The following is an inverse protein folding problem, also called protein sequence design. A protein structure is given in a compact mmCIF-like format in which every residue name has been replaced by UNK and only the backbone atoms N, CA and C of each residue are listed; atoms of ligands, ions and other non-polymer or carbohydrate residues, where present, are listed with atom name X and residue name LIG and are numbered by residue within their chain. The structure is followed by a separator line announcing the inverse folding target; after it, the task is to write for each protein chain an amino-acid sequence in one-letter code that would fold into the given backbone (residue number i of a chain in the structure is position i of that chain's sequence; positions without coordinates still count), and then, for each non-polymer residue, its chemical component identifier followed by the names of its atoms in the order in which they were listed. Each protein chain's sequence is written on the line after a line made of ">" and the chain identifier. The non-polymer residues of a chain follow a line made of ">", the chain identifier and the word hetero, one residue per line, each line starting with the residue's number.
data_IF_340820911740
#
_entry.id   IF_340820911740
#
_cell.length_a   1.000
_cell.length_b   1.000
_cell.length_c   1.000
_cell.angle_alpha   90.00
_cell.angle_beta   90.00
_cell.angle_gamma   90.00
#
_symmetry.space_group_name_H-M   'P 1'
#
loop_
_entity.id
_entity.type
_entity.pdbx_description
1 polymer ?
#
# COMPACT_ATOMS: atom_id res chain seq x y z
N UNK A 1 -43.83 -0.15 -29.82
CA UNK A 1 -42.52 -0.28 -30.14
C UNK A 1 -41.39 0.57 -29.18
N UNK A 2 -41.66 1.06 -27.93
CA UNK A 2 -41.05 1.30 -26.60
C UNK A 2 -40.20 1.37 -25.58
N UNK A 3 -40.48 -0.28 -25.80
CA UNK A 3 -39.69 -1.28 -24.77
C UNK A 3 -37.98 -1.22 -24.45
N UNK A 4 -37.64 -1.53 -25.76
CA UNK A 4 -36.28 -2.08 -25.88
C UNK A 4 -34.89 -0.81 -25.94
N UNK A 5 -35.61 0.23 -25.85
CA UNK A 5 -34.07 1.36 -25.80
C UNK A 5 -33.60 1.71 -23.98
N UNK A 6 -34.80 1.38 -23.17
CA UNK A 6 -34.19 1.65 -21.86
C UNK A 6 -33.28 0.59 -21.58
N UNK A 7 -33.00 -0.08 -21.20
CA UNK A 7 -32.03 -1.29 -20.90
C UNK A 7 -30.24 -1.00 -21.63
N UNK A 8 -30.51 -0.31 -22.80
CA UNK A 8 -29.46 0.14 -23.43
C UNK A 8 -28.30 1.37 -22.81
N UNK A 9 -29.63 2.39 -22.66
CA UNK A 9 -29.35 3.56 -21.96
C UNK A 9 -28.19 3.76 -20.47
N UNK A 10 -28.71 2.47 -20.02
CA UNK A 10 -28.51 1.91 -18.57
C UNK A 10 -27.08 1.43 -18.80
N UNK A 11 -26.58 0.39 -19.62
CA UNK A 11 -25.36 -0.02 -19.93
C UNK A 11 -24.48 1.07 -20.61
N UNK A 12 -24.61 1.95 -21.13
CA UNK A 12 -23.95 3.09 -21.73
C UNK A 12 -23.32 4.04 -20.67
N UNK A 13 -24.50 4.34 -19.30
CA UNK A 13 -23.90 5.33 -18.31
C UNK A 13 -22.88 4.42 -17.49
N UNK A 14 -23.15 2.75 -17.31
CA UNK A 14 -21.74 2.47 -16.51
C UNK A 14 -20.95 2.69 -16.51
N UNK A 15 -20.80 2.37 -18.40
CA UNK A 15 -19.52 2.21 -19.25
C UNK A 15 -18.52 3.58 -19.02
N UNK A 16 -19.65 4.90 -19.55
CA UNK A 16 -18.65 6.08 -19.16
C UNK A 16 -18.65 6.08 -17.50
N UNK A 17 -18.93 6.07 -16.65
CA UNK A 17 -18.50 6.28 -15.66
C UNK A 17 -17.16 5.68 -15.32
N UNK A 18 -17.26 4.72 -15.63
CA UNK A 18 -15.50 3.97 -15.66
C UNK A 18 -14.13 4.53 -16.55
N UNK A 19 -15.35 5.13 -17.79
CA UNK A 19 -14.47 5.92 -18.50
C UNK A 19 -13.80 6.71 -18.51
N UNK A 20 -14.73 7.52 -17.46
CA UNK A 20 -14.33 9.14 -16.82
C UNK A 20 -13.27 8.73 -15.96
N UNK A 21 -13.44 7.68 -15.04
CA UNK A 21 -12.57 7.92 -13.65
C UNK A 21 -10.82 7.40 -14.20
N UNK A 22 -10.61 7.01 -14.87
CA UNK A 22 -9.49 6.30 -15.87
C UNK A 22 -8.81 8.19 -17.03
N UNK A 23 -9.55 8.47 -17.29
CA UNK A 23 -9.64 9.85 -17.69
C UNK A 23 -9.17 10.78 -17.27
N UNK A 24 -10.02 11.07 -15.74
CA UNK A 24 -9.94 12.20 -14.71
C UNK A 24 -8.38 11.67 -14.49
N UNK A 25 -8.10 10.23 -14.03
CA UNK A 25 -6.93 10.40 -13.78
C UNK A 25 -5.71 10.13 -14.18
N UNK A 26 -5.89 10.06 -15.41
CA UNK A 26 -4.45 10.33 -16.61
C UNK A 26 -3.95 12.04 -16.75
N UNK A 27 -5.08 12.27 -16.58
CA UNK A 27 -5.48 14.01 -16.53
C UNK A 27 -5.28 14.69 -15.24
N UNK A 28 -4.92 13.76 -14.19
CA UNK A 28 -4.67 14.72 -12.85
C UNK A 28 -2.67 15.53 -13.37
N UNK A 29 -2.93 16.76 -12.41
CA UNK A 29 -2.00 17.39 -12.31
C UNK A 29 -1.44 16.81 -11.22
N UNK A 30 0.04 16.11 -11.29
CA UNK A 30 0.72 15.66 -10.26
C UNK A 30 1.98 16.75 -9.71
N UNK A 31 1.92 16.77 -8.36
CA UNK A 31 3.06 17.55 -8.05
C UNK A 31 4.17 16.39 -7.49
N UNK A 32 5.43 16.67 -8.16
CA UNK A 32 6.46 15.86 -7.95
C UNK A 32 7.67 16.03 -7.58
N UNK A 33 8.43 15.77 -6.40
CA UNK A 33 9.91 16.19 -5.84
C UNK A 33 10.79 14.98 -6.07
N UNK A 34 12.02 15.28 -6.25
CA UNK A 34 12.99 14.25 -6.33
C UNK A 34 13.79 13.84 -4.87
N UNK A 35 13.44 13.05 -4.52
CA UNK A 35 13.69 12.60 -3.37
C UNK A 35 15.27 12.43 -3.07
N UNK A 36 15.77 11.27 -4.16
CA UNK A 36 17.49 10.84 -4.13
C UNK A 36 17.43 10.57 -5.73
N UNK A 37 18.42 10.07 -6.25
CA UNK A 37 18.95 9.75 -7.57
C UNK A 37 17.91 8.30 -8.14
N UNK A 38 17.10 8.24 -8.66
CA UNK A 38 16.22 6.84 -9.30
C UNK A 38 14.59 7.27 -8.28
N UNK A 39 14.26 8.19 -6.94
CA UNK A 39 13.76 7.72 -5.87
C UNK A 39 12.39 9.40 -6.38
N UNK A 40 11.50 9.16 -6.72
CA UNK A 40 10.21 10.02 -6.73
C UNK A 40 9.23 10.11 -5.75
N UNK A 41 9.18 11.24 -5.34
CA UNK A 41 7.57 11.58 -4.56
C UNK A 41 6.80 12.02 -5.66
N UNK A 42 5.90 11.61 -6.11
CA UNK A 42 4.51 12.23 -6.57
C UNK A 42 3.48 12.56 -5.65
N UNK A 43 2.60 13.52 -6.15
CA UNK A 43 1.50 13.63 -5.27
C UNK A 43 -0.31 14.46 -6.34
N UNK A 44 -1.21 13.94 -5.66
CA UNK A 44 -2.40 14.89 -6.51
C UNK A 44 -3.30 14.55 -5.77
N UNK A 45 -4.40 15.84 -5.77
CA UNK A 45 -5.49 15.84 -5.18
C UNK A 45 -6.71 16.18 -5.64
N UNK A 46 -7.25 15.46 -5.54
CA UNK A 46 -9.34 15.30 -6.37
C UNK A 46 -9.99 16.19 -5.46
N UNK A 47 -10.09 17.40 -5.27
CA UNK A 47 -10.80 18.38 -4.23
C UNK A 47 -12.61 18.51 -4.80
N UNK A 48 -12.63 18.08 -5.90
CA UNK A 48 -14.05 18.30 -6.42
C UNK A 48 -14.73 17.21 -6.84
N UNK A 49 -14.38 16.19 -6.29
CA UNK A 49 -15.20 14.66 -6.47
C UNK A 49 -14.84 14.20 -7.76
N UNK A 50 -14.36 14.96 -8.53
CA UNK A 50 -14.38 13.92 -10.01
C UNK A 50 -13.69 12.52 -10.20
N UNK A 51 -12.83 12.11 -9.50
CA UNK A 51 -12.43 11.25 -9.18
C UNK A 51 -13.07 10.07 -8.16
N UNK A 52 -14.14 8.96 -8.73
CA UNK A 52 -15.04 8.23 -8.06
C UNK A 52 -16.05 8.75 -7.55
N UNK A 53 -16.25 9.77 -7.87
CA UNK A 53 -16.98 10.87 -7.73
C UNK A 53 -17.15 11.20 -5.94
N UNK A 54 -15.79 11.33 -5.71
CA UNK A 54 -15.49 11.85 -3.90
C UNK A 54 -14.35 12.64 -4.03
N UNK A 55 -13.58 13.34 -3.17
CA UNK A 55 -12.59 13.84 -2.62
C UNK A 55 -11.34 12.81 -2.49
N UNK A 56 -10.29 12.87 -3.31
CA UNK A 56 -8.88 11.38 -2.74
C UNK A 56 -8.12 12.55 -3.00
N UNK A 57 -7.22 11.85 -2.00
CA UNK A 57 -5.64 12.68 -1.93
C UNK A 57 -4.88 11.09 -1.97
N UNK A 58 -3.57 10.89 -2.89
CA UNK A 58 -2.96 9.86 -3.37
C UNK A 58 -1.37 10.78 -3.50
N UNK A 59 -1.02 9.93 -2.76
CA UNK A 59 0.79 9.94 -2.79
C UNK A 59 1.23 8.84 -3.44
N UNK A 60 1.99 8.69 -3.96
CA UNK A 60 3.43 7.66 -4.65
C UNK A 60 4.49 7.99 -4.47
N UNK A 61 5.53 7.04 -4.03
CA UNK A 61 7.33 6.99 -4.37
C UNK A 61 7.18 6.06 -5.28
N UNK A 62 7.88 6.34 -6.49
CA UNK A 62 8.61 5.74 -7.49
C UNK A 62 9.59 5.09 -7.02
N UNK A 63 10.33 4.16 -7.04
CA UNK A 63 11.70 4.05 -7.04
C UNK A 63 12.10 3.17 -8.44
N UNK A 64 12.98 3.93 -9.34
CA UNK A 64 13.70 2.79 -10.14
C UNK A 64 15.02 1.90 -9.94
N UNK A 65 14.72 0.69 -10.82
CA UNK A 65 15.67 -0.59 -11.22
C UNK A 65 16.75 0.32 -10.93
N UNK A 66 18.10 -0.61 -10.80
CA UNK A 66 19.58 -0.19 -11.10
C UNK A 66 19.92 0.64 -10.38
N UNK A 67 19.35 1.23 -9.63
CA UNK A 67 20.12 2.96 -9.05
C UNK A 67 20.76 2.74 -7.57
N UNK A 68 21.00 1.34 -7.44
CA UNK A 68 21.73 1.19 -6.25
C UNK A 68 20.60 1.65 -4.79
N UNK A 69 19.47 1.94 -4.97
CA UNK A 69 18.15 2.50 -4.16
C UNK A 69 18.03 0.66 -3.05
N UNK A 70 17.96 0.86 -2.07
CA UNK A 70 17.35 -0.28 -1.30
C UNK A 70 15.83 -0.37 -0.81
N UNK A 71 15.20 -1.27 -1.25
CA UNK A 71 14.32 -1.32 -0.17
C UNK A 71 14.19 -2.65 0.86
N UNK A 72 13.69 -2.33 2.17
CA UNK A 72 14.25 -2.76 3.18
C UNK A 72 12.73 -3.28 4.10
N UNK A 73 12.05 -4.74 4.76
CA UNK A 73 11.48 -4.79 5.49
C UNK A 73 12.04 -4.61 7.14
N UNK A 74 11.42 -3.44 7.37
CA UNK A 74 11.78 -3.18 9.62
C UNK A 74 10.54 -4.15 9.98
N UNK A 75 10.92 -4.30 10.95
CA UNK A 75 10.18 -4.61 11.94
C UNK A 75 10.50 -3.67 13.38
N UNK A 76 9.69 -3.49 14.45
CA UNK A 76 9.93 -2.77 15.70
C UNK A 76 9.64 -3.89 17.04
N UNK A 77 10.08 -4.83 17.88
CA UNK A 77 9.44 -5.23 18.79
C UNK A 77 8.62 -3.92 19.90
N UNK A 78 8.78 -3.27 19.59
CA UNK A 78 7.56 -2.21 20.00
C UNK A 78 6.56 -1.04 19.02
N UNK A 79 5.83 -1.03 18.98
CA UNK A 79 5.08 -0.11 17.97
C UNK A 79 5.46 1.49 17.86
N UNK A 80 5.97 1.78 16.87
CA UNK A 80 6.45 2.88 16.31
C UNK A 80 5.61 3.74 15.33
N UNK A 81 6.00 4.97 15.28
CA UNK A 81 5.57 5.92 14.31
C UNK A 81 6.40 5.59 12.47
N UNK A 82 5.92 5.21 11.76
CA UNK A 82 6.25 5.10 10.42
C UNK A 82 7.40 5.98 10.46
N UNK A 83 6.98 7.52 10.23
CA UNK A 83 8.23 8.66 10.19
C UNK A 83 9.65 8.00 11.45
N UNK A 84 9.12 7.78 12.59
CA UNK A 84 10.30 7.42 13.51
C UNK A 84 11.31 6.20 13.22
N UNK A 85 10.51 5.16 12.52
CA UNK A 85 11.32 3.78 12.16
C UNK A 85 12.30 4.11 10.94
N UNK A 86 11.75 5.18 9.93
CA UNK A 86 12.86 5.81 9.04
C UNK A 86 13.24 6.29 9.36
N UNK A 87 13.32 7.74 10.40
CA UNK A 87 14.38 8.28 10.62
C UNK A 87 15.34 7.50 11.08
N UNK A 88 15.11 6.68 12.15
CA UNK A 88 16.26 6.01 12.98
C UNK A 88 16.92 5.00 12.21
N UNK A 89 16.62 4.38 10.94
CA UNK A 89 16.96 3.79 10.25
C UNK A 89 17.84 4.63 9.35
N UNK A 90 17.56 5.89 9.15
CA UNK A 90 18.34 6.62 7.62
C UNK A 90 17.56 6.55 6.58
N UNK A 91 15.83 5.94 6.51
CA UNK A 91 15.90 6.12 5.13
C UNK A 91 15.17 7.30 4.74
N UNK A 92 15.47 7.17 3.63
CA UNK A 92 14.81 8.35 2.89
C UNK A 92 13.64 8.74 1.92
N UNK A 93 12.75 7.54 2.32
CA UNK A 93 11.12 7.16 2.43
C UNK A 93 11.16 5.93 3.07
N UNK A 94 9.41 6.02 2.97
CA UNK A 94 9.06 4.71 3.90
C UNK A 94 7.35 4.91 3.85
N UNK A 95 6.75 3.45 3.89
CA UNK A 95 5.29 3.90 4.10
C UNK A 95 5.52 2.80 4.89
N UNK A 96 4.13 2.53 5.89
CA UNK A 96 3.55 1.68 6.55
C UNK A 96 3.67 0.22 6.02
N UNK A 97 3.77 -1.15 7.14
CA UNK A 97 3.87 -2.39 6.62
C UNK A 97 2.41 -2.94 6.64
N UNK A 98 2.55 -4.45 7.26
CA UNK A 98 1.56 -5.36 6.98
C UNK A 98 0.47 -5.10 8.54
N UNK A 99 -0.29 -5.71 8.75
CA UNK A 99 -1.16 -5.99 9.96
C UNK A 99 -0.38 -6.58 10.83
N UNK A 100 -1.27 -6.02 12.55
CA UNK A 100 -0.08 -6.07 13.58
C UNK A 100 -1.32 -6.14 14.75
N UNK A 101 -1.08 -6.50 15.86
CA UNK A 101 -1.59 -6.75 16.98
C UNK A 101 -1.91 -5.09 17.77
N UNK A 102 -2.87 -4.46 18.21
CA UNK A 102 -2.84 -3.42 18.73
C UNK A 102 -2.38 -4.01 20.51
N UNK A 103 -1.59 -4.25 20.63
CA UNK A 103 -0.91 -4.53 22.22
C UNK A 103 -0.06 -3.45 22.28
N UNK A 104 -0.29 -2.73 23.22
CA UNK A 104 0.28 -1.20 23.78
C UNK A 104 1.09 -2.13 24.69
N UNK A 105 1.12 -3.27 25.21
CA UNK A 105 2.25 -3.67 26.02
C UNK A 105 3.56 -4.01 25.40
N UNK A 106 4.73 -3.50 26.03
CA UNK A 106 6.02 -3.73 25.53
C UNK A 106 6.37 -5.34 25.08
N UNK A 107 7.20 -5.03 24.03
CA UNK A 107 7.86 -6.74 23.62
C UNK A 107 7.21 -7.96 23.53
N UNK A 108 6.68 -8.20 22.36
CA UNK A 108 6.39 -9.41 22.25
C UNK A 108 7.64 -10.33 21.21
N UNK A 109 7.61 -11.46 21.36
CA UNK A 109 8.25 -11.93 20.63
C UNK A 109 8.21 -12.03 19.43
N UNK A 110 7.04 -12.13 18.87
CA UNK A 110 5.95 -11.63 17.78
C UNK A 110 6.13 -10.38 16.69
N UNK A 111 6.78 -9.28 17.61
CA UNK A 111 7.13 -8.22 16.95
C UNK A 111 5.77 -7.36 16.96
N UNK A 112 4.42 -7.84 17.78
CA UNK A 112 3.28 -7.19 17.20
C UNK A 112 2.70 -7.77 15.77
N UNK A 113 3.02 -8.46 15.25
CA UNK A 113 2.60 -8.96 14.09
C UNK A 113 1.96 -10.01 14.33
N UNK A 114 0.45 -10.06 13.08
CA UNK A 114 -0.28 -10.91 12.95
C UNK A 114 0.23 -12.09 11.99
N UNK A 115 1.03 -11.49 11.12
CA UNK A 115 1.53 -12.11 9.65
C UNK A 115 2.83 -12.44 9.90
N UNK A 116 3.21 -12.98 8.97
CA UNK A 116 4.75 -13.67 8.80
C UNK A 116 5.80 -12.70 8.41
N UNK A 117 7.02 -12.23 9.31
CA UNK A 117 8.09 -11.68 8.99
C UNK A 117 9.00 -12.43 9.26
N UNK A 118 10.21 -12.56 8.26
CA UNK A 118 11.09 -13.04 7.70
C UNK A 118 12.42 -11.78 8.09
N UNK A 119 13.11 -11.30 8.38
CA UNK A 119 14.40 -10.59 8.28
C UNK A 119 15.92 -11.20 8.15
N UNK A 120 16.77 -10.69 7.51
CA UNK A 120 18.23 -10.90 6.96
C UNK A 120 17.96 -12.78 7.65
N UNK A 121 17.37 -13.84 6.24
CA UNK A 121 16.81 -14.81 7.02
C UNK A 121 16.42 -15.75 8.12
N UNK A 122 16.58 -14.81 9.13
CA UNK A 122 15.60 -15.38 10.29
C UNK A 122 14.31 -15.18 10.49
N UNK A 123 13.08 -15.70 10.55
CA UNK A 123 11.93 -15.40 10.98
C UNK A 123 11.84 -14.16 12.68
N UNK A 124 11.00 -13.35 12.18
CA UNK A 124 10.66 -12.43 13.25
C UNK A 124 9.51 -12.44 13.72
N UNK A 125 8.53 -13.32 12.90
CA UNK A 125 6.77 -13.49 13.45
C UNK A 125 6.50 -14.48 12.44
N UNK A 126 5.70 -15.54 13.04
CA UNK A 126 5.01 -15.80 12.67
C UNK A 126 3.76 -15.43 12.23
N UNK A 127 3.15 -15.89 10.77
CA UNK A 127 1.41 -15.80 10.89
C UNK A 127 0.56 -16.32 11.95
N UNK A 128 -0.37 -15.47 12.75
CA UNK A 128 -1.15 -15.58 13.21
C UNK A 128 -2.47 -16.79 12.42
N UNK A 129 -2.26 -18.10 12.90
CA UNK A 129 -3.85 -18.71 12.14
C UNK A 129 -4.44 -18.99 13.15
N UNK A 130 -5.80 -19.06 12.85
CA UNK A 130 -7.33 -19.27 13.70
C UNK A 130 -8.02 -20.19 12.84
N UNK A 131 -7.77 -21.47 12.88
CA UNK A 131 -8.70 -22.24 12.38
C UNK A 131 -7.65 -23.22 11.40
N UNK A 132 -8.13 -23.84 10.01
CA UNK A 132 -7.47 -24.38 8.81
C UNK A 132 -7.28 -23.16 7.31
N UNK A 133 -8.04 -22.17 7.77
CA UNK A 133 -7.61 -20.98 6.35
C UNK A 133 -6.83 -20.62 6.93
N UNK A 134 -6.03 -19.86 5.80
CA UNK A 134 -5.16 -18.61 5.80
C UNK A 134 -6.70 -17.51 6.05
N UNK A 135 -6.00 -16.60 6.84
CA UNK A 135 -6.86 -15.02 6.65
C UNK A 135 -6.33 -14.51 5.10
N UNK A 136 -7.11 -13.27 4.59
CA UNK A 136 -6.80 -12.97 3.26
C UNK A 136 -5.43 -12.11 3.00
N UNK A 137 -5.02 -11.39 4.60
CA UNK A 137 -3.66 -10.94 4.87
C UNK A 137 -2.71 -11.86 4.83
N UNK A 138 -3.23 -13.24 4.21
CA UNK A 138 -1.60 -14.12 4.57
C UNK A 138 -1.64 -14.74 2.73
N UNK A 139 -2.34 -14.44 2.04
CA UNK A 139 -2.88 -14.98 1.07
C UNK A 139 -1.56 -14.13 0.02
N UNK A 140 -0.88 -13.59 0.31
CA UNK A 140 0.56 -12.85 -0.63
C UNK A 140 1.52 -12.48 0.42
N UNK A 141 2.47 -12.10 -0.15
CA UNK A 141 3.74 -11.48 0.29
C UNK A 141 4.25 -10.47 -0.64
N UNK A 142 5.02 -9.97 0.41
CA UNK A 142 6.46 -8.59 -0.85
C UNK A 142 7.74 -9.90 0.07
N UNK A 143 8.50 -10.24 -0.86
CA UNK A 143 9.82 -10.44 -0.60
C UNK A 143 11.28 -9.68 -1.14
N UNK A 144 11.97 -9.59 -0.34
CA UNK A 144 12.87 -8.90 -1.13
C UNK A 144 14.28 -9.81 -1.33
N UNK A 145 15.01 -10.20 -2.45
CA UNK A 145 16.05 -11.10 -2.99
C UNK A 145 16.90 -10.20 -3.86
N UNK A 146 18.38 -10.03 -3.05
CA UNK A 146 19.19 -9.47 -4.09
C UNK A 146 18.81 -7.96 -4.21
N UNK A 147 18.69 -7.21 -3.09
CA UNK A 147 18.16 -5.57 -3.47
C UNK A 147 16.57 -5.69 -4.32
N UNK A 148 15.90 -6.66 -4.80
CA UNK A 148 14.65 -6.78 -5.37
C UNK A 148 13.53 -7.15 -4.81
N UNK A 149 12.80 -6.34 -5.11
CA UNK A 149 11.46 -6.40 -4.35
C UNK A 149 10.24 -7.41 -5.35
N UNK A 150 10.05 -8.23 -5.06
CA UNK A 150 8.84 -9.40 -5.47
C UNK A 150 7.86 -9.38 -4.46
N UNK A 151 6.60 -9.26 -5.77
CA UNK A 151 5.14 -9.58 -4.71
C UNK A 151 4.68 -10.94 -5.18
N UNK A 152 4.19 -12.23 -4.23
CA UNK A 152 4.11 -13.27 -4.85
C UNK A 152 2.80 -13.49 -4.08
N UNK A 153 1.88 -14.28 -4.87
CA UNK A 153 0.92 -15.07 -4.51
C UNK A 153 0.99 -16.36 -3.43
N UNK A 154 0.30 -16.79 -2.71
CA UNK A 154 0.32 -18.19 -2.17
C UNK A 154 0.16 -18.98 -3.01
N UNK A 155 0.51 -20.13 -2.66
CA UNK A 155 -0.13 -21.37 -3.44
C UNK A 155 -0.90 -22.14 -2.49
N UNK A 156 -1.40 -23.20 -2.78
CA UNK A 156 -2.07 -24.64 -1.64
C UNK A 156 -0.77 -25.04 -0.64
N UNK A 157 0.49 -25.13 -0.87
CA UNK A 157 1.22 -25.17 0.07
C UNK A 157 1.12 -24.58 1.53
N UNK A 158 1.12 -25.61 2.81
CA UNK A 158 0.91 -24.77 3.73
C UNK A 158 2.04 -24.09 4.58
N UNK A 159 2.26 -23.19 5.14
CA UNK A 159 3.04 -22.24 5.48
C UNK A 159 3.96 -21.68 4.29
N UNK A 160 3.38 -21.72 3.27
CA UNK A 160 4.33 -21.41 1.94
C UNK A 160 5.35 -20.65 2.08
N UNK A 161 4.86 -19.09 2.99
CA UNK A 161 5.82 -18.09 3.11
C UNK A 161 7.12 -18.39 3.68
N UNK A 162 7.56 -19.71 4.01
CA UNK A 162 8.56 -19.99 4.56
C UNK A 162 9.78 -21.26 3.70
N UNK A 163 8.99 -21.26 2.85
CA UNK A 163 9.89 -21.82 1.39
C UNK A 163 9.98 -20.74 0.42
N UNK A 164 9.64 -19.43 0.74
CA UNK A 164 10.20 -18.49 -0.38
C UNK A 164 11.94 -17.98 -0.18
N UNK A 165 12.23 -18.38 -1.07
CA UNK A 165 14.04 -18.08 -1.47
C UNK A 165 13.91 -16.87 -1.51
N UNK A 166 14.41 -15.71 -0.26
CA UNK A 166 14.24 -14.39 -0.40
C UNK A 166 15.11 -14.55 1.75
N UNK A 167 16.28 -13.19 1.52
CA UNK A 167 16.60 -12.82 2.70
C UNK A 167 15.36 -12.51 3.37
N UNK A 168 14.40 -11.07 3.23
CA UNK A 168 13.37 -10.70 3.66
C UNK A 168 12.06 -10.91 3.18
N UNK A 169 10.86 -11.17 4.03
CA UNK A 169 9.66 -11.67 3.25
C UNK A 169 8.94 -11.23 4.46
N UNK A 170 7.98 -11.04 3.58
CA UNK A 170 6.59 -10.36 4.62
C UNK A 170 4.90 -10.42 4.35
N UNK A 171 4.51 -11.04 4.75
CA UNK A 171 3.46 -11.41 4.30
C UNK A 171 1.92 -10.31 4.59
N UNK A 172 1.60 -10.04 3.38
CA UNK A 172 0.19 -9.29 3.76
C UNK A 172 -0.78 -9.51 2.32
N UNK A 173 -1.93 -8.58 2.41
CA UNK A 173 -3.00 -8.56 1.59
C UNK A 173 -4.31 -7.77 1.32
N UNK A 174 -5.05 -8.13 0.87
CA UNK A 174 -5.20 -9.08 -0.38
C UNK A 174 -4.09 -8.28 -1.28
N UNK A 175 -3.94 -10.13 -2.03
CA UNK A 175 -3.72 -8.99 -3.56
C UNK A 175 -4.16 -8.18 -4.41
N UNK A 176 -3.70 -7.44 -5.04
CA UNK A 176 -4.53 -7.02 -5.88
C UNK A 176 -4.85 -6.85 -7.54
N UNK A 177 -3.26 -7.43 -7.93
CA UNK A 177 -2.81 -7.84 -9.40
C UNK A 177 -1.92 -8.39 -9.42
N UNK A 178 -2.07 -9.51 -10.40
CA UNK A 178 -0.48 -10.34 -10.85
C UNK A 178 -0.88 -10.29 -11.86
N UNK A 179 0.61 -10.19 -12.62
CA UNK A 179 1.04 -10.14 -13.97
C UNK A 179 -0.19 -9.30 -15.03
N UNK A 180 -0.36 -8.08 -14.37
CA UNK A 180 -1.16 -7.27 -15.45
C UNK A 180 -2.62 -8.03 -15.34
N UNK A 181 -3.09 -8.69 -14.79
CA UNK A 181 -4.51 -8.89 -14.54
C UNK A 181 -4.87 -8.89 -13.27
N UNK A 182 -5.94 -8.09 -12.78
CA UNK A 182 -7.13 -7.86 -11.54
C UNK A 182 -7.72 -8.97 -11.02
N UNK A 183 -7.35 -9.30 -10.08
CA UNK A 183 -7.61 -10.44 -9.45
C UNK A 183 -8.88 -10.08 -8.77
N UNK A 184 -9.80 -11.19 -8.68
CA UNK A 184 -11.16 -10.89 -8.06
C UNK A 184 -11.29 -10.49 -6.43
N UNK A 185 -11.93 -9.56 -6.21
CA UNK A 185 -11.91 -9.54 -4.70
C UNK A 185 -13.17 -10.00 -4.42
N UNK A 186 -12.94 -9.95 -2.96
CA UNK A 186 -14.33 -10.73 -2.37
C UNK A 186 -15.48 -8.79 -2.21
N UNK A 187 -16.77 -9.20 -1.38
CA UNK A 187 -17.64 -8.18 -1.22
C UNK A 187 -17.84 -7.63 0.30
N UNK A 188 -17.13 -8.25 0.96
CA UNK A 188 -16.88 -7.72 2.55
C UNK A 188 -17.22 -6.40 2.33
N UNK A 189 -17.20 -5.63 3.49
CA UNK A 189 -16.96 -4.56 4.30
C UNK A 189 -15.84 -3.43 3.92
N UNK A 190 -14.62 -4.63 4.39
CA UNK A 190 -13.13 -4.29 3.80
C UNK A 190 -12.90 -4.33 2.67
N UNK A 191 -13.41 -4.53 1.71
CA UNK A 191 -13.18 -4.47 0.25
C UNK A 191 -14.30 -3.35 -0.40
N UNK A 192 -15.49 -3.54 0.05
CA UNK A 192 -16.13 -2.33 -0.64
C UNK A 192 -16.22 -1.07 -0.02
N UNK A 193 -15.87 -0.83 1.29
CA UNK A 193 -15.69 0.23 1.85
C UNK A 193 -14.55 1.31 1.86
N UNK A 194 -14.69 2.95 1.87
CA UNK A 194 -13.87 3.64 1.46
C UNK A 194 -12.89 3.43 2.82
N UNK A 195 -11.37 3.73 3.02
CA UNK A 195 -10.83 3.74 3.81
C UNK A 195 -9.12 4.62 3.35
N UNK A 196 -8.75 5.33 4.20
CA UNK A 196 -7.44 5.56 3.89
C UNK A 196 -6.74 3.88 3.39
N UNK A 197 -5.89 3.73 2.48
CA UNK A 197 -4.75 2.83 1.77
C UNK A 197 -3.56 2.76 2.03
N UNK A 198 -2.37 1.70 2.12
CA UNK A 198 -1.46 1.67 1.51
C UNK A 198 -1.39 0.63 0.56
N UNK A 199 -0.70 0.70 -0.08
CA UNK A 199 -0.45 -0.73 -1.31
C UNK A 199 1.36 -0.80 -1.59
N UNK A 200 2.19 -1.83 -2.31
CA UNK A 200 2.88 -1.92 -2.95
C UNK A 200 2.68 -2.20 -4.46
N UNK A 201 3.37 -2.15 -5.04
CA UNK A 201 3.18 -2.31 -6.86
C UNK A 201 4.44 -2.67 -7.86
N UNK A 202 4.56 -2.87 -8.47
CA UNK A 202 5.74 -3.50 -9.47
C UNK A 202 5.35 -3.59 -10.82
N UNK A 203 5.84 -2.02 -11.57
CA UNK A 203 5.93 -2.08 -13.14
C UNK A 203 6.79 -3.17 -13.57
N UNK A 204 6.39 -3.37 -15.01
CA UNK A 204 6.99 -4.09 -15.71
C UNK A 204 8.59 -4.19 -16.07
N UNK A 205 9.00 -2.88 -15.63
CA UNK A 205 10.40 -2.26 -15.93
C UNK A 205 10.85 -2.64 -14.52
N UNK A 206 10.51 -3.11 -13.46
CA UNK A 206 11.18 -3.01 -12.49
C UNK A 206 10.94 -1.75 -11.48
N UNK A 207 10.05 -0.64 -11.97
CA UNK A 207 9.96 0.29 -11.18
C UNK A 207 8.97 -0.22 -9.83
N UNK A 208 9.25 -0.25 -8.71
CA UNK A 208 8.64 -0.68 -7.43
C UNK A 208 7.65 1.16 -6.96
N UNK A 209 6.33 0.80 -7.20
CA UNK A 209 5.62 1.70 -6.73
C UNK A 209 4.87 1.80 -4.95
N UNK A 210 5.36 2.56 -3.95
CA UNK A 210 4.63 2.59 -2.52
C UNK A 210 3.38 3.72 -3.12
N UNK A 211 2.32 3.32 -2.40
CA UNK A 211 1.00 4.46 -2.78
C UNK A 211 0.32 4.35 -1.29
N UNK A 212 -0.37 5.56 -0.36
CA UNK A 212 -0.70 5.91 0.09
C UNK A 212 -2.52 6.50 -0.54
N UNK A 213 -2.84 6.17 -0.14
CA UNK A 213 -4.44 6.96 -0.64
C UNK A 213 -5.17 7.73 1.20
N UNK A 214 -4.95 8.49 1.34
CA UNK A 214 -5.94 9.50 2.23
C UNK A 214 -7.18 9.17 2.56
N UNK A 215 -7.74 9.25 3.58
CA UNK A 215 -9.16 8.73 3.95
C UNK A 215 -9.95 9.12 5.15
N UNK A 216 -10.97 8.92 5.46
CA UNK A 216 -11.62 10.00 6.69
C UNK A 216 -11.70 11.04 6.93
N UNK A 217 -11.75 11.91 5.87
CA UNK A 217 -12.15 13.35 5.92
C UNK A 217 -12.88 13.80 4.55
N UNK A 218 -13.34 14.93 4.95
CA UNK A 218 -14.00 15.82 3.79
C UNK A 218 -13.17 15.99 2.55
N UNK A 219 -11.95 15.86 3.21
CA UNK A 219 -10.89 16.62 1.44
C UNK A 219 -10.17 15.21 1.02
N UNK A 220 -10.50 13.94 1.87
CA UNK A 220 -10.16 12.66 1.33
C UNK A 220 -11.06 11.47 1.54
N UNK A 221 -11.87 10.79 0.63
CA UNK A 221 -12.56 10.06 1.26
C UNK A 221 -11.61 8.70 1.83
N UNK A 222 -11.11 8.31 0.80
CA UNK A 222 -10.51 6.88 0.87
C UNK A 222 -10.69 6.13 -0.08
N UNK A 223 -10.31 5.13 -0.55
CA UNK A 223 -10.52 3.90 -1.70
C UNK A 223 -10.83 2.65 -0.81
N UNK A 224 -12.00 2.09 -1.28
CA UNK A 224 -12.37 0.62 -1.64
C UNK A 224 -10.90 -0.11 -2.22
N UNK A 225 -11.04 -1.22 -2.05
CA UNK A 225 -9.77 -2.17 -2.68
C UNK A 225 -9.71 -2.45 -4.25
N UNK A 226 -11.25 -1.81 -4.48
CA UNK A 226 -11.59 -2.20 -6.09
C UNK A 226 -11.33 -0.96 -7.00
N UNK A 227 -11.08 0.32 -6.32
CA UNK A 227 -10.79 1.59 -6.49
C UNK A 227 -9.15 1.59 -6.48
N UNK A 228 -8.69 1.15 -5.40
CA UNK A 228 -7.31 1.11 -5.52
C UNK A 228 -6.78 -0.02 -6.14
N UNK A 229 -6.90 -1.11 -6.86
CA UNK A 229 -6.62 -1.69 -7.99
C UNK A 229 -6.67 -1.03 -8.90
N UNK A 230 -8.36 -0.36 -9.43
CA UNK A 230 -7.77 0.46 -10.88
C UNK A 230 -6.69 1.69 -10.64
N UNK A 231 -6.76 2.20 -8.94
CA UNK A 231 -5.29 3.14 -9.33
C UNK A 231 -3.95 2.33 -9.82
N UNK A 232 -3.84 1.44 -8.43
CA UNK A 232 -2.18 0.72 -8.93
C UNK A 232 -2.03 0.12 -10.56
N UNK A 233 -3.59 -0.52 -11.43
CA UNK A 233 -3.91 -0.36 -12.91
C UNK A 233 -3.21 0.49 -13.66
N UNK A 234 -3.57 2.15 -13.29
CA UNK A 234 -3.73 3.44 -13.95
C UNK A 234 -1.84 3.86 -13.65
N UNK A 235 -1.85 3.35 -12.68
CA UNK A 235 0.30 3.35 -12.56
C UNK A 235 0.74 2.52 -13.03
N UNK A 236 0.24 1.81 -13.95
CA UNK A 236 1.11 0.91 -14.36
C UNK A 236 1.42 -0.83 -13.89
N UNK A 237 1.34 -0.34 -12.31
CA UNK A 237 1.79 -2.00 -11.94
C UNK A 237 1.27 -3.32 -12.61
N UNK A 238 2.09 -4.14 -12.80
CA UNK A 238 2.03 -5.57 -13.30
C UNK A 238 1.52 -6.53 -12.49
N UNK A 239 1.80 -5.73 -10.99
CA UNK A 239 1.60 -6.51 -9.70
C UNK A 239 1.42 -5.63 -8.72
N UNK A 240 0.69 -5.58 -7.84
CA UNK A 240 0.15 -5.15 -6.86
C UNK A 240 -0.46 -5.69 -5.92
N UNK A 241 0.29 -5.81 -4.57
CA UNK A 241 -0.69 -6.11 -2.79
C UNK A 241 -0.97 -4.92 -2.06
N UNK A 242 -2.18 -4.76 -1.67
CA UNK A 242 -2.71 -4.05 -0.51
C UNK A 242 -1.83 -4.51 0.97
N UNK A 243 -1.29 -3.14 1.60
CA UNK A 243 -0.88 -3.75 2.97
C UNK A 243 -1.73 -3.04 3.97
N UNK A 244 -1.55 -2.94 5.58
CA UNK A 244 -2.31 -2.09 6.74
C UNK A 244 -2.81 -1.06 5.65
N UNK A 245 -4.09 -0.44 6.27
CA UNK A 245 -4.65 0.87 5.71
C UNK A 245 -4.96 1.72 7.14
N UNK A 246 -6.32 2.55 6.95
CA UNK A 246 -6.83 2.86 7.78
C UNK A 246 -5.94 3.94 8.63
N UNK A 247 -6.07 3.90 9.98
CA UNK A 247 -5.10 5.20 10.99
C UNK A 247 -3.54 4.69 10.48
N UNK A 248 -2.91 3.45 9.84
CA UNK A 248 -2.26 3.53 9.84
C UNK A 248 -1.36 3.71 8.97
N UNK A 249 -2.41 4.11 6.94
CA UNK A 249 -1.57 4.37 6.18
C UNK A 249 -0.60 5.85 6.41
N UNK A 250 0.31 5.78 6.22
CA UNK A 250 1.67 6.59 6.40
C UNK A 250 2.61 6.69 5.38
N UNK A 251 2.90 7.82 4.57
CA UNK A 251 3.55 7.75 3.75
C UNK A 251 5.03 8.72 4.30
N UNK A 252 6.20 8.61 4.62
CA UNK A 252 7.38 9.35 4.87
C UNK A 252 8.75 9.48 3.88
N UNK A 253 8.78 10.82 3.54
CA UNK A 253 10.20 10.92 3.12
C UNK A 253 10.91 12.10 3.50
N UNK A 254 12.26 12.08 3.81
CA UNK A 254 13.21 12.45 4.26
C UNK A 254 13.27 14.22 3.91
N UNK A 255 12.92 15.07 4.73
CA UNK A 255 12.50 16.81 4.52
C UNK A 255 11.22 17.02 3.85
N UNK A 256 10.63 15.90 3.58
CA UNK A 256 9.26 16.06 2.92
C UNK A 256 8.38 17.34 3.82
N UNK A 257 8.33 17.19 5.25
CA UNK A 257 7.54 18.13 6.65
C UNK A 257 8.31 17.98 7.71
N UNK A 258 7.69 18.93 8.61
CA UNK A 258 8.64 18.99 9.74
C UNK A 258 9.09 17.34 10.12
N UNK A 259 7.95 16.32 10.29
CA UNK A 259 8.03 15.12 10.95
C UNK A 259 8.51 14.09 9.31
N UNK A 260 8.84 14.36 8.30
CA UNK A 260 9.02 13.92 7.19
C UNK A 260 7.66 13.26 6.99
N UNK A 261 6.23 13.03 7.16
CA UNK A 261 5.10 12.82 6.59
C UNK A 261 4.84 13.80 5.74
N UNK A 262 3.99 13.15 4.46
CA UNK A 262 3.80 13.69 3.32
C UNK A 262 2.12 13.00 3.23
N UNK A 263 1.76 12.56 3.52
CA UNK A 263 0.50 12.14 3.69
C UNK A 263 -0.37 12.82 4.73
N UNK A 264 -1.47 12.12 5.17
CA UNK A 264 -2.48 12.74 6.26
C UNK A 264 -3.18 11.94 6.68
N UNK A 265 -2.29 11.35 7.93
CA UNK A 265 -2.72 9.83 8.80
C UNK A 265 -4.02 10.39 9.95
N UNK A 266 -4.96 9.41 9.55
CA UNK A 266 -6.16 10.05 10.32
C UNK A 266 -6.71 9.72 11.58
N UNK A 267 -5.69 9.83 12.31
CA UNK A 267 -5.75 8.90 13.46
C UNK A 267 -6.41 10.23 14.17
N UNK A 268 -5.85 11.48 14.25
CA UNK A 268 -6.07 12.49 15.30
C UNK A 268 -7.27 13.25 14.51
N UNK A 269 -7.60 12.70 13.40
CA UNK A 269 -9.23 13.13 12.98
C UNK A 269 -9.10 14.28 12.21
N UNK A 270 -7.59 14.80 11.82
CA UNK A 270 -7.82 16.06 11.17
C UNK A 270 -6.95 15.75 9.90
N UNK A 271 -6.63 16.58 8.72
CA UNK A 271 -6.52 16.53 7.76
C UNK A 271 -5.02 17.27 7.44
N UNK A 272 -4.17 16.90 8.40
CA UNK A 272 -2.42 17.14 8.25
C UNK A 272 -1.32 16.06 8.62
N UNK A 273 -0.30 16.36 8.77
CA UNK A 273 0.82 15.38 9.04
C UNK A 273 0.71 14.84 10.18
N UNK A 274 0.81 14.68 11.06
CA UNK A 274 0.74 14.93 12.58
C UNK A 274 -0.25 13.36 12.97
N UNK A 275 -1.49 12.85 12.30
CA UNK A 275 -2.38 12.02 12.75
C UNK A 275 -1.45 10.36 12.95
N UNK A 276 -0.17 10.39 12.71
CA UNK A 276 0.52 8.71 12.17
C UNK A 276 -0.76 7.83 13.96
N UNK A 277 -0.10 6.66 13.32
CA UNK A 277 -0.26 5.38 14.42
C UNK A 277 0.93 4.54 14.45
N UNK A 278 1.41 4.51 15.48
CA UNK A 278 2.29 3.88 15.88
C UNK A 278 1.87 1.96 15.37
N UNK A 279 2.90 1.63 14.14
CA UNK A 279 2.86 0.52 13.98
C UNK A 279 3.65 -0.74 13.95
N UNK A 280 3.49 -1.67 14.06
CA UNK A 280 4.70 -2.72 14.26
C UNK A 280 5.55 -2.90 13.06
N UNK A 281 5.60 -2.41 11.86
CA UNK A 281 6.94 -2.38 10.68
C UNK A 281 6.31 -1.74 9.61
N UNK A 282 7.21 -1.43 9.19
CA UNK A 282 7.18 -0.53 7.77
C UNK A 282 8.06 -1.37 6.51
N UNK A 283 7.80 -0.50 5.52
CA UNK A 283 8.73 -0.90 4.09
C UNK A 283 9.37 0.65 3.94
N UNK A 284 11.03 0.65 4.29
CA UNK A 284 11.60 1.63 4.30
C UNK A 284 12.75 1.67 2.81
N UNK A 285 12.85 2.71 2.43
CA UNK A 285 13.62 2.74 1.00
C UNK A 285 14.79 3.62 1.97
N UNK A 286 16.42 3.06 1.23
CA UNK A 286 17.53 3.91 1.30
C UNK A 286 18.21 4.43 0.05
N UNK A 287 18.80 5.14 -0.41
CA UNK A 287 19.17 5.82 -1.61
C UNK A 287 20.55 5.00 -1.37
N UNK A 288 21.18 5.13 -2.80
CA UNK A 288 22.34 4.35 -2.93
C UNK A 288 23.55 4.94 -2.28
N UNK A 289 24.68 4.75 -1.66
CA UNK A 289 25.45 5.03 -0.99
C UNK A 289 26.54 5.85 -2.07
#
# INVERSE_FOLDING_TARGET
>A
MKRFLLPLLILLSLTAKGQSDSVTFAGAQWGSKTVSQGIEHKWTHFASGELFSSNQYISVIEIKPGTGNKIEIFASPVLKETSLMASEAGAVAAINGSFFKFNYTHNTEDYNSVDYIRKDNRQLAPNTVTGNQRAMHQLGAIAIFNDQLFILKADELKEWEKYIQAQEVITTGPILRVEDRDLKLEKSSFYTARHPRTAVGKKSDGTVILLTADGRSTQAAGLSLTELQKIMKWLGARYAINLDGGGSTTMYVAGGSDNGVVNHPSDNKLFDNMGQRKVANAILVHKAK
#
